data_IF_985143796192
#
_entry.id   IF_985143796192
#
_cell.length_a   1.000
_cell.length_b   1.000
_cell.length_c   1.000
_cell.angle_alpha   90.00
_cell.angle_beta   90.00
_cell.angle_gamma   90.00
#
_symmetry.space_group_name_H-M   'P 1'
#
loop_
_entity.id
_entity.type
_entity.pdbx_description
1 polymer ?
#
# COMPACT_ATOMS: atom_id res chain seq x y z
N UNK A 1 -15.34 11.79 19.52
CA UNK A 1 -14.84 12.02 20.29
C UNK A 1 -15.01 11.49 21.92
N UNK A 2 -16.42 11.58 22.24
CA UNK A 2 -16.65 10.47 23.29
C UNK A 2 -16.23 8.90 23.05
N UNK A 3 -16.79 8.83 22.04
CA UNK A 3 -16.77 6.89 22.10
C UNK A 3 -15.25 6.50 21.72
N UNK A 4 -14.44 7.23 21.31
CA UNK A 4 -12.78 7.09 21.10
C UNK A 4 -12.65 7.38 22.49
N UNK A 5 -12.60 8.15 23.60
CA UNK A 5 -12.47 8.30 24.98
C UNK A 5 -13.16 7.01 25.60
N UNK A 6 -14.24 6.97 25.52
CA UNK A 6 -15.03 5.47 26.18
C UNK A 6 -14.07 3.76 25.37
N UNK A 7 -13.76 3.45 24.80
CA UNK A 7 -13.34 2.59 24.09
C UNK A 7 -11.97 2.45 24.62
N UNK A 8 -11.32 3.42 24.66
CA UNK A 8 -9.72 3.84 25.27
C UNK A 8 -10.29 3.56 26.81
N UNK A 9 -10.84 3.83 27.28
CA UNK A 9 -11.20 3.24 29.13
C UNK A 9 -11.25 2.05 29.14
N UNK A 10 -12.64 1.42 28.18
CA UNK A 10 -12.30 -0.07 28.31
C UNK A 10 -11.32 -1.02 27.88
N UNK A 11 -10.17 -0.75 27.23
CA UNK A 11 -8.84 -0.93 26.75
C UNK A 11 -8.08 -1.15 27.96
N UNK A 12 -7.98 -0.01 28.67
CA UNK A 12 -7.42 0.57 29.91
C UNK A 12 -7.49 -0.58 30.99
N UNK A 13 -9.10 -0.96 30.94
CA UNK A 13 -9.72 -1.41 32.41
C UNK A 13 -9.17 -3.11 31.89
N UNK A 14 -9.24 -3.06 30.79
CA UNK A 14 -8.55 -4.82 30.37
C UNK A 14 -9.41 -5.74 29.45
N UNK A 15 -10.55 -4.85 29.13
CA UNK A 15 -11.42 -5.52 27.94
C UNK A 15 -10.38 -5.83 27.06
N UNK A 16 -10.82 -7.07 26.35
CA UNK A 16 -10.06 -7.48 25.16
C UNK A 16 -9.96 -6.88 24.12
N UNK A 17 -9.24 -6.31 23.31
CA UNK A 17 -9.25 -5.15 22.26
C UNK A 17 -10.07 -5.53 20.50
N UNK A 18 -10.38 -7.06 20.37
CA UNK A 18 -10.87 -7.59 19.48
C UNK A 18 -12.50 -6.86 19.76
N UNK A 19 -13.05 -7.58 20.89
CA UNK A 19 -14.43 -7.12 21.61
C UNK A 19 -14.11 -5.39 21.15
N UNK A 20 -13.50 -4.71 21.85
CA UNK A 20 -13.55 -3.24 22.30
C UNK A 20 -14.00 -2.68 20.50
N UNK A 21 -12.86 -3.07 19.36
CA UNK A 21 -13.40 -3.28 17.88
C UNK A 21 -14.51 -3.86 17.63
N UNK A 22 -14.72 -4.69 17.60
CA UNK A 22 -16.41 -4.64 17.32
C UNK A 22 -17.08 -4.08 17.41
N UNK A 23 -17.28 -3.33 18.61
CA UNK A 23 -18.27 -2.79 19.09
C UNK A 23 -18.05 -1.14 18.81
N UNK A 24 -16.89 -0.80 18.76
CA UNK A 24 -16.91 0.92 18.93
C UNK A 24 -16.13 0.78 17.47
N UNK A 25 -15.69 0.19 16.70
CA UNK A 25 -15.15 0.44 15.30
C UNK A 25 -15.99 0.71 13.94
N UNK A 26 -15.85 2.10 13.50
CA UNK A 26 -16.74 2.27 12.47
C UNK A 26 -15.99 1.96 10.78
N UNK A 27 -14.84 1.24 11.00
CA UNK A 27 -14.02 1.00 10.17
C UNK A 27 -15.31 -0.65 9.39
N UNK A 28 -15.76 -0.82 8.32
CA UNK A 28 -16.46 -1.92 7.59
C UNK A 28 -15.44 -2.91 7.55
N UNK A 29 -14.10 -3.48 7.39
CA UNK A 29 -13.60 -4.30 7.76
C UNK A 29 -13.51 -4.79 9.14
N UNK A 30 -13.72 -4.17 10.10
CA UNK A 30 -13.15 -4.67 12.05
C UNK A 30 -14.11 -5.84 12.43
N UNK A 31 -15.53 -5.97 11.43
CA UNK A 31 -16.14 -6.73 11.88
C UNK A 31 -15.59 -8.41 11.29
N UNK A 32 -14.97 -8.50 10.41
CA UNK A 32 -14.01 -9.56 9.88
C UNK A 32 -12.78 -9.79 10.40
N UNK A 33 -11.88 -8.23 10.87
CA UNK A 33 -10.25 -8.82 10.36
C UNK A 33 -10.06 -8.38 12.13
N UNK A 34 -11.23 -8.15 12.84
CA UNK A 34 -11.26 -7.52 14.70
C UNK A 34 -9.78 -6.48 14.53
N UNK A 35 -10.15 -5.74 13.36
CA UNK A 35 -8.79 -4.57 13.63
C UNK A 35 -7.69 -4.76 13.50
N UNK A 36 -7.13 -6.08 12.87
CA UNK A 36 -5.98 -6.50 12.95
C UNK A 36 -5.51 -5.81 10.75
N UNK A 37 -4.23 -5.26 10.97
CA UNK A 37 -3.89 -4.63 10.02
C UNK A 37 -2.99 -5.64 8.87
N UNK A 38 -1.98 -6.48 9.56
CA UNK A 38 -0.79 -6.87 9.48
C UNK A 38 0.55 -5.87 9.90
N UNK A 39 1.62 -6.51 9.14
CA UNK A 39 2.31 -5.76 9.28
C UNK A 39 2.30 -4.21 7.88
N UNK A 40 2.74 -2.98 8.16
CA UNK A 40 3.38 -2.08 7.36
C UNK A 40 4.19 -1.19 7.42
N UNK A 41 4.89 -0.30 6.75
CA UNK A 41 5.90 -0.02 6.45
C UNK A 41 5.82 1.59 6.55
N UNK A 42 6.84 2.65 7.08
CA UNK A 42 6.10 3.90 6.20
C UNK A 42 5.98 4.57 4.84
N UNK A 43 5.34 4.77 4.77
CA UNK A 43 4.88 5.67 3.57
C UNK A 43 3.76 5.37 2.90
N UNK A 44 2.74 4.22 4.38
CA UNK A 44 1.83 3.11 4.09
C UNK A 44 0.42 3.41 4.17
N UNK A 45 0.05 4.46 5.53
CA UNK A 45 -0.69 4.96 6.40
C UNK A 45 -0.25 5.98 6.28
N UNK A 46 -1.98 7.19 6.87
CA UNK A 46 -1.68 8.67 6.99
C UNK A 46 -0.85 8.59 8.36
N UNK A 47 -0.52 9.85 7.71
CA UNK A 47 1.12 10.61 9.16
C UNK A 47 0.67 10.57 10.31
N UNK A 48 -0.61 10.75 10.95
CA UNK A 48 -0.35 11.07 12.43
C UNK A 48 -0.68 9.37 12.79
N UNK A 49 -1.56 8.64 11.67
CA UNK A 49 -1.96 7.47 12.42
C UNK A 49 -0.22 6.72 12.30
N UNK A 50 0.48 6.91 11.15
CA UNK A 50 2.17 5.92 11.31
C UNK A 50 2.92 6.44 12.29
N UNK A 51 2.83 7.83 12.68
CA UNK A 51 3.67 8.56 13.42
C UNK A 51 3.62 7.93 15.24
N UNK A 52 2.41 7.73 14.92
CA UNK A 52 1.82 7.18 16.66
C UNK A 52 2.21 5.17 16.46
N UNK A 53 1.91 5.05 15.45
CA UNK A 53 2.24 3.32 15.43
C UNK A 53 3.93 3.13 15.68
N UNK A 54 4.70 3.79 15.08
CA UNK A 54 6.03 3.94 14.78
C UNK A 54 6.79 4.39 16.36
N UNK A 55 5.68 5.55 16.92
CA UNK A 55 6.45 5.86 18.53
C UNK A 55 6.04 4.74 19.47
N UNK A 56 5.27 4.04 19.17
CA UNK A 56 4.77 3.39 20.43
C UNK A 56 5.81 1.82 20.82
N UNK A 57 6.42 1.59 21.80
CA UNK A 57 7.38 0.88 22.37
C UNK A 57 6.60 -0.78 23.33
N UNK A 58 5.76 -0.77 23.75
CA UNK A 58 5.04 -1.52 24.31
C UNK A 58 4.44 -2.82 23.59
N UNK A 59 4.81 -3.68 23.35
CA UNK A 59 4.30 -4.69 22.57
C UNK A 59 2.81 -5.07 23.41
N UNK A 60 1.60 -5.23 22.88
CA UNK A 60 0.16 -5.28 23.28
C UNK A 60 -0.29 -3.98 24.06
N UNK A 61 0.60 -2.94 24.09
CA UNK A 61 0.18 -1.63 24.86
C UNK A 61 -0.77 -0.79 23.89
N UNK A 62 -1.38 -0.02 24.12
CA UNK A 62 -2.67 0.71 23.49
C UNK A 62 -1.98 2.24 23.22
N UNK A 63 -2.39 2.88 22.36
CA UNK A 63 -1.84 4.60 21.88
C UNK A 63 -2.60 4.92 22.58
N UNK A 64 -2.55 6.53 22.54
CA UNK A 64 -3.04 7.53 22.58
C UNK A 64 -4.20 7.92 21.51
N UNK A 65 -5.30 8.55 21.78
CA UNK A 65 -6.56 8.49 20.38
C UNK A 65 -5.72 9.77 19.80
N UNK A 66 -5.68 9.16 18.38
CA UNK A 66 -5.13 9.77 16.97
C UNK A 66 -6.04 10.63 16.51
N UNK A 67 -5.69 11.61 15.75
CA UNK A 67 -7.11 11.94 15.08
C UNK A 67 -6.38 12.07 13.67
N UNK A 68 -7.23 11.56 12.61
CA UNK A 68 -7.03 11.90 11.12
C UNK A 68 -8.18 12.04 10.51
N UNK A 69 -7.88 12.38 9.31
CA UNK A 69 -9.05 12.85 8.15
C UNK A 69 -10.45 11.99 7.93
N UNK A 70 -10.42 10.25 8.48
CA UNK A 70 -11.29 9.42 8.82
C UNK A 70 -11.59 9.64 10.23
N UNK A 71 -11.45 10.38 11.30
CA UNK A 71 -11.54 10.35 12.53
C UNK A 71 -11.06 10.21 13.55
N UNK A 72 -11.43 9.16 14.63
CA UNK A 72 -10.32 9.05 15.79
C UNK A 72 -10.34 7.42 15.76
N UNK A 73 -8.50 7.62 16.14
CA UNK A 73 -8.12 5.98 15.87
C UNK A 73 -7.33 5.35 17.57
N UNK A 74 -7.29 4.38 17.62
CA UNK A 74 -7.00 3.66 19.12
C UNK A 74 -5.97 2.68 18.33
N UNK A 75 -4.83 2.65 18.73
CA UNK A 75 -3.84 1.68 17.87
C UNK A 75 -3.71 0.23 19.16
N UNK A 76 -3.74 -0.76 18.56
CA UNK A 76 -2.49 -1.82 19.26
C UNK A 76 -1.45 -2.06 19.11
N UNK A 77 -0.40 -1.87 19.73
CA UNK A 77 1.13 -2.62 19.22
C UNK A 77 1.28 -4.67 19.20
N UNK A 78 1.25 -5.34 18.41
CA UNK A 78 1.09 -6.39 18.44
C UNK A 78 2.43 -7.24 18.38
N UNK A 79 2.74 -6.41 17.14
CA UNK A 79 4.20 -6.56 16.75
C UNK A 79 4.95 -5.57 16.11
N UNK A 80 6.75 -5.41 16.22
CA UNK A 80 7.17 -4.78 15.57
C UNK A 80 8.39 -5.55 14.97
N UNK A 81 8.38 -5.47 13.28
CA UNK A 81 9.45 -5.93 12.77
C UNK A 81 10.75 -4.54 12.88
N UNK A 82 12.42 -5.18 13.30
CA UNK A 82 13.14 -4.21 12.82
C UNK A 82 13.66 -3.75 11.92
N UNK A 83 13.03 -2.65 11.16
CA UNK A 83 13.74 -1.95 9.52
C UNK A 83 15.27 -2.45 9.67
N UNK A 84 15.88 -2.88 8.82
CA UNK A 84 17.57 -3.32 9.04
C UNK A 84 17.77 -3.10 7.00
N UNK A 85 19.02 -2.61 6.74
CA UNK A 85 19.25 -2.90 5.74
C UNK A 85 20.43 -4.58 5.58
N UNK A 86 19.59 -5.34 4.27
CA UNK A 86 20.56 -6.74 4.46
C UNK A 86 21.59 -6.44 3.80
N UNK A 87 22.51 -7.16 4.74
CA UNK A 87 24.01 -7.22 4.46
C UNK A 87 24.35 -7.05 2.85
N UNK A 88 25.11 -6.16 2.18
CA UNK A 88 25.04 -6.37 0.36
C UNK A 88 25.59 -7.20 0.39
N UNK A 89 25.86 -8.07 0.75
CA UNK A 89 26.07 -10.01 0.28
C UNK A 89 25.40 -10.65 0.31
N UNK A 90 24.03 -10.24 1.27
CA UNK A 90 22.77 -11.13 0.87
C UNK A 90 21.80 -10.66 -0.50
N UNK A 91 22.09 -9.30 -0.50
CA UNK A 91 21.17 -8.83 -2.05
C UNK A 91 22.37 -8.14 -2.69
N UNK A 92 23.16 -8.96 -2.83
CA UNK A 92 24.18 -8.32 -4.31
C UNK A 92 23.82 -8.70 -5.29
N UNK A 93 23.08 -9.79 -5.64
CA UNK A 93 22.52 -11.07 -6.46
C UNK A 93 21.04 -10.20 -6.83
N UNK A 94 20.52 -9.94 -6.30
CA UNK A 94 19.12 -9.45 -6.59
C UNK A 94 19.17 -7.64 -7.01
N UNK A 95 20.28 -7.01 -6.97
CA UNK A 95 20.95 -5.56 -6.74
C UNK A 95 21.66 -5.43 -8.69
N UNK A 96 22.26 -6.45 -8.49
CA UNK A 96 23.07 -6.84 -10.03
C UNK A 96 21.61 -7.19 -11.21
N UNK A 97 20.91 -8.40 -10.85
CA UNK A 97 19.46 -8.71 -11.47
C UNK A 97 18.80 -7.37 -11.78
N UNK A 98 18.65 -6.93 -10.94
CA UNK A 98 17.40 -5.54 -11.07
C UNK A 98 18.08 -4.62 -11.66
N UNK A 99 19.55 -3.96 -11.49
CA UNK A 99 20.33 -3.00 -12.29
C UNK A 99 20.22 -3.51 -13.47
N UNK A 100 20.31 -5.03 -14.41
CA UNK A 100 21.15 -5.45 -15.51
C UNK A 100 19.37 -5.31 -15.96
N UNK A 101 18.31 -5.75 -15.45
CA UNK A 101 16.71 -5.93 -16.67
C UNK A 101 16.65 -4.15 -16.56
N UNK A 102 17.01 -3.54 -15.40
CA UNK A 102 16.68 -1.95 -16.06
C UNK A 102 17.05 -1.07 -17.05
N UNK A 103 18.54 -1.37 -16.47
CA UNK A 103 19.92 -1.07 -18.04
C UNK A 103 19.28 -2.04 -19.61
N UNK A 104 18.99 -3.03 -19.51
CA UNK A 104 18.21 -3.93 -20.84
C UNK A 104 17.34 -3.43 -21.54
N UNK A 105 16.73 -2.78 -20.41
CA UNK A 105 15.15 -1.85 -20.90
C UNK A 105 14.90 -0.84 -21.31
N UNK A 106 16.10 0.33 -20.66
CA UNK A 106 16.41 1.49 -21.05
C UNK A 106 17.19 1.52 -22.43
N UNK A 107 18.19 0.47 -23.20
CA UNK A 107 18.57 -0.08 -23.85
C UNK A 107 17.67 -0.06 -25.04
N UNK A 108 16.82 -1.21 -25.10
CA UNK A 108 15.74 -1.80 -25.66
C UNK A 108 14.85 -0.56 -26.14
N UNK A 109 14.54 0.21 -25.34
CA UNK A 109 13.30 1.52 -25.32
C UNK A 109 13.98 2.48 -26.20
N UNK A 110 15.78 2.67 -26.27
CA UNK A 110 16.83 3.62 -26.67
C UNK A 110 16.99 3.17 -28.39
N UNK A 111 16.94 1.62 -28.35
CA UNK A 111 17.18 1.34 -29.90
C UNK A 111 15.98 0.96 -30.57
N UNK A 112 14.85 1.39 -29.79
CA UNK A 112 13.30 0.80 -30.62
C UNK A 112 13.22 2.20 -30.90
N UNK A 113 13.32 3.53 -30.43
CA UNK A 113 13.14 5.08 -30.79
C UNK A 113 14.13 5.39 -31.70
N UNK A 114 15.11 4.73 -32.16
CA UNK A 114 16.32 4.98 -32.89
C UNK A 114 15.92 3.82 -34.44
N UNK A 115 15.30 2.83 -34.38
CA UNK A 115 15.40 2.01 -35.21
C UNK A 115 13.89 3.06 -35.55
N UNK A 116 13.14 3.40 -35.06
CA UNK A 116 11.73 4.25 -35.42
C UNK A 116 11.75 5.27 -36.25
N UNK A 117 12.88 6.24 -35.69
CA UNK A 117 13.45 7.20 -36.52
C UNK A 117 14.05 7.06 -37.94
N UNK A 118 14.55 6.08 -38.37
CA UNK A 118 15.29 5.59 -38.71
C UNK A 118 14.26 4.69 -40.19
N UNK A 119 12.83 4.56 -39.73
CA UNK A 119 12.52 3.54 -40.74
C UNK A 119 11.73 4.70 -41.26
N UNK A 120 11.20 4.26 -42.41
CA UNK A 120 10.04 5.37 -43.26
C UNK A 120 8.71 4.85 -42.89
N UNK A 121 8.30 4.79 -42.18
CA UNK A 121 7.02 4.27 -41.76
C UNK A 121 5.58 5.26 -41.74
N UNK A 122 4.94 4.97 -42.76
CA UNK A 122 3.65 6.10 -42.76
C UNK A 122 2.61 4.60 -42.47
N UNK A 123 1.85 5.91 -41.42
CA UNK A 123 0.47 4.89 -40.70
C UNK A 123 -1.17 5.43 -41.57
N UNK A 124 -1.44 4.31 -42.25
CA UNK A 124 -2.71 4.58 -42.52
C UNK A 124 -4.10 4.78 -41.37
N UNK A 125 -4.16 6.34 -41.28
CA UNK A 125 -5.14 6.33 -40.55
C UNK A 125 -6.53 6.00 -40.42
N UNK A 126 -6.90 5.56 -42.34
CA UNK A 126 -8.30 5.32 -41.95
C UNK A 126 -8.24 3.86 -41.82
N UNK A 127 -7.45 2.78 -41.60
CA UNK A 127 -7.50 1.53 -41.35
C UNK A 127 -7.37 1.51 -39.99
N UNK A 128 -6.22 2.27 -39.64
CA UNK A 128 -6.53 1.91 -37.49
C UNK A 128 -7.82 3.29 -37.18
N UNK A 129 -8.29 3.86 -37.42
CA UNK A 129 -9.73 3.96 -36.81
C UNK A 129 -10.74 2.73 -37.10
N UNK A 130 -10.74 2.60 -38.29
CA UNK A 130 -11.63 1.44 -38.57
C UNK A 130 -11.07 0.29 -37.55
N UNK A 131 -9.96 -0.47 -37.26
CA UNK A 131 -9.56 -1.00 -36.46
C UNK A 131 -10.46 -0.58 -35.34
N UNK A 132 -9.96 0.18 -34.52
CA UNK A 132 -10.33 0.39 -33.44
C UNK A 132 -11.61 0.52 -33.06
N UNK A 133 -13.17 0.84 -34.14
CA UNK A 133 -13.87 1.04 -33.98
C UNK A 133 -14.43 -0.27 -33.73
N UNK A 134 -14.05 -1.72 -34.56
CA UNK A 134 -14.08 -2.99 -34.40
C UNK A 134 -13.77 -3.56 -33.18
N UNK A 135 -12.49 -3.12 -32.61
CA UNK A 135 -12.10 -3.82 -31.17
C UNK A 135 -13.06 -3.02 -30.24
N UNK A 136 -13.69 -1.73 -29.78
CA UNK A 136 -14.43 -1.07 -29.19
C UNK A 136 -15.96 -2.30 -29.13
N UNK A 137 -16.46 -2.30 -30.67
CA UNK A 137 -17.69 -3.36 -30.83
C UNK A 137 -17.73 -4.47 -30.41
N UNK A 138 -16.37 -5.17 -30.22
CA UNK A 138 -15.76 -6.37 -29.75
C UNK A 138 -16.20 -6.36 -28.46
N UNK A 139 -15.46 -5.21 -27.50
CA UNK A 139 -16.04 -5.41 -25.83
C UNK A 139 -16.78 -5.17 -25.35
N UNK A 140 -17.50 -3.97 -26.06
CA UNK A 140 -19.17 -3.84 -25.91
C UNK A 140 -20.15 -4.68 -25.82
N UNK A 141 -20.28 -5.84 -26.50
CA UNK A 141 -20.92 -6.88 -27.05
C UNK A 141 -20.52 -8.41 -25.96
N UNK A 142 -19.14 -8.15 -24.59
CA UNK A 142 -19.13 -9.38 -23.80
C UNK A 142 -19.86 -8.29 -22.40
#
# INVERSE_FOLDING_TARGET
>A
MALAKEARSRLLEGEPFEKVVVQYSEDPTSKINKGSLGFFKRGQMEKPFEEAAFSMEKINGFSQIIKTKFGFHILKLEARKKGGMKPFMLVKKDIIDSLKKSASNSARQNQFIELRSKASISMDKKALTILEIEQRKQWSAK
#
